data_IF_116045888720
#
_entry.id   IF_116045888720
#
_cell.length_a   1.000
_cell.length_b   1.000
_cell.length_c   1.000
_cell.angle_alpha   90.00
_cell.angle_beta   90.00
_cell.angle_gamma   90.00
#
_symmetry.space_group_name_H-M   'P 1'
#
loop_
_entity.id
_entity.type
_entity.pdbx_description
1 polymer ?
#
# COMPACT_ATOMS: atom_id res chain seq x y z
N UNK A 1 1.25 -13.27 23.94
CA UNK A 1 0.29 -12.80 24.41
C UNK A 1 -1.07 -13.23 24.56
N UNK A 2 -1.94 -13.51 25.48
CA UNK A 2 -3.19 -13.54 25.66
C UNK A 2 -4.28 -12.37 24.85
N UNK A 3 -5.15 -12.54 23.93
CA UNK A 3 -5.95 -11.59 23.82
C UNK A 3 -7.31 -12.20 23.98
N UNK A 4 -8.12 -11.80 24.88
CA UNK A 4 -9.51 -12.73 25.35
C UNK A 4 -9.05 -14.02 25.45
N UNK A 5 -9.82 -14.81 25.37
CA UNK A 5 -9.68 -16.51 25.15
C UNK A 5 -8.74 -16.84 24.13
N UNK A 6 -8.56 -16.36 23.19
CA UNK A 6 -7.35 -16.83 22.21
C UNK A 6 -5.80 -16.18 22.48
N UNK A 7 -4.99 -17.11 22.05
CA UNK A 7 -3.65 -16.98 21.84
C UNK A 7 -3.26 -16.17 20.62
N UNK A 8 -2.60 -14.80 20.56
CA UNK A 8 -2.13 -14.78 19.29
C UNK A 8 -0.41 -14.67 18.89
N UNK A 9 -0.04 -15.40 18.35
CA UNK A 9 1.42 -15.00 18.22
C UNK A 9 1.95 -13.92 17.53
N UNK A 10 1.97 -12.87 18.16
CA UNK A 10 2.48 -11.47 17.83
C UNK A 10 3.46 -11.43 16.52
N UNK A 11 4.37 -12.42 16.84
CA UNK A 11 5.43 -12.69 15.43
C UNK A 11 4.81 -13.11 14.16
N UNK A 12 3.31 -13.86 14.09
CA UNK A 12 2.91 -13.89 12.57
C UNK A 12 2.12 -12.67 12.07
N UNK A 13 1.83 -11.68 13.06
CA UNK A 13 1.36 -10.57 12.47
C UNK A 13 2.06 -9.95 11.24
N UNK A 14 1.54 -9.51 10.30
CA UNK A 14 2.49 -9.19 9.31
C UNK A 14 2.17 -7.79 8.92
N UNK A 15 1.00 -7.06 9.51
CA UNK A 15 0.84 -5.60 9.20
C UNK A 15 0.49 -5.01 10.59
N UNK A 16 0.26 -3.55 10.36
CA UNK A 16 -0.26 -2.83 11.51
C UNK A 16 -1.76 -2.97 11.79
N UNK A 17 -2.29 -3.40 12.91
CA UNK A 17 -3.44 -3.63 13.06
C UNK A 17 -4.69 -2.34 12.80
N UNK A 18 -5.46 -2.27 11.96
CA UNK A 18 -6.84 -0.83 11.75
C UNK A 18 -7.52 -1.21 12.84
N UNK A 19 -7.68 0.28 13.61
CA UNK A 19 -8.52 0.30 14.48
C UNK A 19 -9.91 1.48 14.54
N UNK A 20 -10.84 1.03 14.04
CA UNK A 20 -12.34 2.08 13.75
C UNK A 20 -13.00 1.32 14.83
N UNK A 21 -14.00 2.74 15.16
CA UNK A 21 -15.37 2.25 16.14
C UNK A 21 -14.89 1.08 17.16
N UNK A 22 -13.97 1.36 17.69
CA UNK A 22 -13.55 1.02 18.90
C UNK A 22 -13.80 -1.08 18.80
N UNK A 23 -13.24 -1.37 16.91
CA UNK A 23 -12.90 -2.58 16.87
C UNK A 23 -11.66 -2.44 16.39
N UNK A 24 -10.92 -3.77 16.35
CA UNK A 24 -9.45 -3.97 15.96
C UNK A 24 -9.52 -5.07 14.62
N UNK A 25 -8.84 -4.70 13.30
CA UNK A 25 -8.99 -5.66 12.53
C UNK A 25 -7.12 -6.36 12.45
N UNK A 26 -7.16 -7.18 12.16
CA UNK A 26 -5.46 -7.83 12.20
C UNK A 26 -5.53 -8.93 10.80
N UNK A 27 -4.47 -9.40 10.37
CA UNK A 27 -3.74 -10.59 9.52
C UNK A 27 -3.09 -11.31 10.52
N UNK A 28 -2.88 -12.54 10.27
CA UNK A 28 -1.85 -13.39 10.37
C UNK A 28 -1.48 -14.26 8.99
N UNK A 29 -0.18 -14.33 9.28
CA UNK A 29 0.47 -15.55 8.37
C UNK A 29 -0.30 -16.68 7.62
N UNK A 30 -0.91 -17.12 8.33
CA UNK A 30 -1.82 -18.20 7.45
C UNK A 30 -3.33 -18.12 7.10
N UNK A 31 -3.57 -16.64 6.82
CA UNK A 31 -4.27 -16.07 6.20
C UNK A 31 -5.42 -15.36 6.75
N UNK A 32 -5.97 -15.72 7.96
CA UNK A 32 -6.75 -15.35 8.65
C UNK A 32 -6.32 -13.76 9.39
N UNK A 33 -8.08 -13.16 9.21
CA UNK A 33 -8.15 -11.94 9.74
C UNK A 33 -8.94 -11.92 10.66
N UNK A 34 -8.92 -11.28 11.75
CA UNK A 34 -9.83 -10.84 12.85
C UNK A 34 -10.37 -9.99 13.30
N UNK A 35 -11.58 -9.85 13.57
CA UNK A 35 -12.12 -8.60 14.21
C UNK A 35 -12.41 -8.62 15.31
N UNK A 36 -11.74 -8.07 16.94
CA UNK A 36 -11.80 -7.59 17.84
C UNK A 36 -12.48 -6.58 18.29
N UNK A 37 -13.17 -6.65 19.58
CA UNK A 37 -13.96 -5.72 20.49
C UNK A 37 -13.10 -5.20 21.37
N UNK A 38 -12.84 -3.98 21.20
CA UNK A 38 -11.65 -3.36 22.30
C UNK A 38 -12.88 -3.28 23.72
N UNK A 39 -13.67 -2.86 23.39
CA UNK A 39 -14.89 -2.63 24.69
C UNK A 39 -14.99 -3.93 25.37
N UNK A 40 -15.88 -4.69 25.02
CA UNK A 40 -16.33 -6.10 25.20
C UNK A 40 -14.82 -7.19 25.39
N UNK A 41 -13.52 -6.48 24.87
CA UNK A 41 -12.35 -7.45 25.04
C UNK A 41 -12.70 -8.60 24.35
N UNK A 42 -13.31 -9.32 23.62
CA UNK A 42 -13.68 -10.17 22.95
C UNK A 42 -13.30 -10.50 21.24
N UNK A 43 -13.52 -11.68 20.73
CA UNK A 43 -13.19 -11.82 19.31
C UNK A 43 -14.67 -11.57 19.08
N UNK A 44 -14.73 -10.53 17.79
CA UNK A 44 -16.03 -10.50 17.45
C UNK A 44 -16.38 -11.96 16.08
N UNK A 45 -15.21 -11.95 15.23
CA UNK A 45 -15.21 -12.82 13.58
C UNK A 45 -13.75 -13.03 13.64
N UNK A 46 -13.43 -14.41 12.88
CA UNK A 46 -12.23 -14.67 12.21
C UNK A 46 -12.54 -15.21 10.82
N UNK A 47 -12.25 -15.11 9.99
CA UNK A 47 -12.52 -15.19 8.22
C UNK A 47 -11.12 -15.72 7.79
N UNK A 48 -11.50 -16.35 6.86
CA UNK A 48 -10.36 -16.95 6.16
C UNK A 48 -10.47 -17.23 4.56
N UNK A 49 -10.13 -16.72 3.58
CA UNK A 49 -9.97 -16.96 2.50
C UNK A 49 -9.88 -17.72 1.24
N UNK A 50 -8.51 -18.41 2.16
CA UNK A 50 -7.55 -19.11 1.38
C UNK A 50 -7.80 -20.78 2.04
N UNK A 51 -8.40 -21.00 2.66
CA UNK A 51 -8.56 -22.34 3.48
C UNK A 51 -7.73 -23.00 3.24
N UNK A 52 -7.44 -24.46 2.51
CA UNK A 52 -6.50 -25.50 2.43
C UNK A 52 -5.93 -25.72 1.46
N UNK A 53 -6.25 -24.39 0.77
CA UNK A 53 -5.68 -24.58 -0.98
C UNK A 53 -4.03 -24.02 -0.80
N UNK A 54 -3.92 -23.18 -0.03
CA UNK A 54 -3.00 -21.91 0.57
C UNK A 54 -2.14 -22.62 1.82
N UNK A 55 -2.36 -23.47 1.99
CA UNK A 55 -2.15 -24.01 4.35
C UNK A 55 -0.21 -23.86 4.22
N UNK A 56 0.64 -24.27 3.29
CA UNK A 56 2.19 -24.34 2.86
C UNK A 56 2.65 -23.12 2.94
N UNK A 57 1.97 -21.35 2.05
CA UNK A 57 2.08 -20.44 1.98
C UNK A 57 1.55 -19.36 3.04
N UNK A 58 3.40 -18.60 3.35
CA UNK A 58 2.45 -17.58 4.62
C UNK A 58 1.91 -16.52 3.49
N UNK A 59 0.83 -15.99 3.89
CA UNK A 59 -0.05 -14.83 3.52
C UNK A 59 -0.20 -13.65 3.60
N UNK A 60 0.61 -13.00 2.89
CA UNK A 60 0.71 -11.37 3.62
C UNK A 60 -0.28 -10.80 3.10
N UNK A 61 -1.03 -10.29 3.64
CA UNK A 61 -2.56 -9.55 3.91
C UNK A 61 -2.19 -7.97 4.61
N UNK A 62 -2.98 -6.91 3.50
CA UNK A 62 -3.04 -5.70 3.55
C UNK A 62 -4.55 -5.74 4.18
N UNK A 63 -4.69 -4.44 4.75
CA UNK A 63 -6.28 -3.94 5.16
C UNK A 63 -6.17 -2.68 5.02
N UNK A 64 -7.40 -2.43 4.79
CA UNK A 64 -8.18 -0.82 4.30
C UNK A 64 -9.63 -0.78 4.37
N UNK A 65 -9.94 -0.28 5.81
CA UNK A 65 -11.18 0.40 5.65
C UNK A 65 -11.85 0.90 4.81
N UNK A 66 -12.82 1.20 4.36
CA UNK A 66 -13.46 2.37 3.87
C UNK A 66 -15.35 1.79 3.94
N UNK A 67 -15.78 3.15 4.55
CA UNK A 67 -17.16 2.72 5.01
C UNK A 67 -17.28 1.51 5.97
N UNK A 68 -18.14 0.49 5.91
CA UNK A 68 -19.00 -0.82 6.11
C UNK A 68 -17.80 -1.55 5.64
N UNK A 69 -16.68 -2.11 5.02
CA UNK A 69 -16.18 -2.45 4.01
C UNK A 69 -14.68 -2.61 4.46
N UNK A 70 -14.34 -3.88 4.36
CA UNK A 70 -12.66 -3.90 4.99
C UNK A 70 -12.28 -4.83 3.37
N UNK A 71 -11.41 -3.44 2.52
CA UNK A 71 -10.88 -4.19 1.54
C UNK A 71 -9.61 -4.80 1.82
N UNK A 72 -9.39 -5.99 0.88
CA UNK A 72 -8.04 -6.82 1.19
C UNK A 72 -7.31 -7.27 -0.06
N UNK A 73 -5.82 -7.16 0.32
CA UNK A 73 -5.06 -7.57 -0.70
C UNK A 73 -4.21 -8.55 -0.53
N UNK A 74 -3.24 -8.97 -1.08
CA UNK A 74 -2.73 -10.35 -0.55
C UNK A 74 -1.30 -10.39 -1.83
N UNK A 75 -0.37 -11.04 -1.19
CA UNK A 75 0.73 -11.20 -2.10
C UNK A 75 0.37 -12.73 -3.18
N UNK A 76 -0.83 -13.12 -3.16
CA UNK A 76 -1.20 -13.96 -4.16
C UNK A 76 -2.04 -13.48 -5.15
N UNK A 77 -2.29 -12.26 -5.37
CA UNK A 77 -2.48 -11.50 -6.63
C UNK A 77 -4.31 -11.29 -6.10
N UNK A 78 -4.60 -11.89 -5.25
CA UNK A 78 -6.33 -11.62 -4.92
C UNK A 78 -6.31 -9.82 -3.92
N UNK A 79 -7.69 -9.47 -4.50
CA UNK A 79 -8.11 -8.37 -3.44
C UNK A 79 -9.51 -8.28 -3.80
N UNK A 80 -10.34 -8.65 -2.63
CA UNK A 80 -11.46 -8.77 -2.30
C UNK A 80 -11.88 -8.03 -1.01
N UNK A 81 -13.48 -7.57 -1.20
CA UNK A 81 -14.10 -6.62 0.03
C UNK A 81 -14.73 -7.78 1.07
N UNK A 82 -14.83 -7.10 1.95
CA UNK A 82 -16.15 -7.90 2.85
C UNK A 82 -16.25 -7.08 4.22
N UNK A 83 -17.93 -7.09 4.71
CA UNK A 83 -18.27 -6.18 5.42
C UNK A 83 -18.14 -6.53 6.46
N UNK A 84 -17.63 -5.48 7.74
CA UNK A 84 -17.23 -5.45 8.71
C UNK A 84 -17.70 -6.41 9.44
N UNK A 85 -18.68 -5.99 9.52
CA UNK A 85 -19.92 -6.81 10.62
C UNK A 85 -20.03 -7.80 10.70
N UNK A 86 -20.36 -8.62 9.45
CA UNK A 86 -20.80 -10.00 9.28
C UNK A 86 -20.23 -10.75 8.63
N UNK A 87 -18.79 -10.38 8.51
CA UNK A 87 -17.61 -11.17 7.61
C UNK A 87 -18.08 -11.52 6.49
N UNK A 88 -19.11 -11.19 5.64
CA UNK A 88 -19.52 -12.14 4.50
C UNK A 88 -18.50 -11.06 3.26
N UNK A 89 -17.94 -12.09 2.36
CA UNK A 89 -17.33 -11.37 1.57
C UNK A 89 -18.46 -10.65 0.58
N UNK A 90 -18.23 -9.61 0.15
CA UNK A 90 -18.95 -8.74 -1.15
C UNK A 90 -18.40 -8.91 -2.31
N UNK A 91 -17.51 -8.82 -2.79
CA UNK A 91 -16.98 -9.45 -4.43
C UNK A 91 -15.19 -9.84 -3.74
N UNK A 92 -15.03 -10.69 -4.85
CA UNK A 92 -13.56 -11.00 -4.68
C UNK A 92 -12.91 -11.16 -6.38
N UNK A 93 -11.71 -11.06 -6.39
CA UNK A 93 -10.78 -10.90 -7.60
C UNK A 93 -9.38 -11.61 -7.86
N UNK A 94 -9.39 -12.10 -8.77
CA UNK A 94 -7.86 -12.39 -8.91
C UNK A 94 -6.88 -11.79 -9.91
N UNK A 95 -6.06 -10.76 -9.95
CA UNK A 95 -5.29 -10.35 -10.92
C UNK A 95 -3.92 -10.79 -11.29
N UNK A 96 -3.96 -12.08 -10.57
CA UNK A 96 -2.43 -13.26 -10.68
C UNK A 96 -1.70 -12.73 -10.35
N UNK A 97 -1.02 -10.99 -10.15
CA UNK A 97 0.19 -11.17 -9.48
C UNK A 97 0.34 -10.10 -8.46
N UNK A 98 0.72 -10.70 -7.54
CA UNK A 98 1.16 -10.03 -5.86
C UNK A 98 1.02 -8.90 -5.96
N UNK A 99 0.11 -7.90 -5.42
CA UNK A 99 0.05 -6.89 -4.69
C UNK A 99 1.01 -5.86 -4.05
N UNK A 100 2.14 -5.40 -3.86
CA UNK A 100 3.23 -4.90 -3.32
C UNK A 100 3.15 -3.92 -2.63
N UNK A 101 2.15 -2.97 -3.07
CA UNK A 101 1.50 -1.48 -2.58
C UNK A 101 0.68 -1.83 -1.38
N UNK A 102 0.73 -0.37 -0.39
CA UNK A 102 -0.35 -0.27 0.40
C UNK A 102 -1.44 -0.10 -0.31
N UNK A 103 -2.81 0.09 0.20
CA UNK A 103 -3.76 0.04 -0.50
C UNK A 103 -4.17 1.66 -0.21
N UNK A 104 -4.69 2.21 -1.43
CA UNK A 104 -5.32 3.44 -1.33
C UNK A 104 -6.14 4.01 -1.64
N UNK A 105 -7.59 4.50 -1.18
CA UNK A 105 -9.05 4.76 -1.84
C UNK A 105 -9.36 6.18 -1.79
N UNK A 106 -10.08 6.82 -3.04
CA UNK A 106 -10.94 7.90 -2.95
C UNK A 106 -11.78 7.94 -3.98
N UNK A 107 -12.50 8.41 -3.34
CA UNK A 107 -14.18 8.14 -4.55
C UNK A 107 -14.30 6.26 -5.34
N UNK A 108 -14.41 6.01 -3.86
CA UNK A 108 -14.88 4.42 -4.26
C UNK A 108 -13.79 3.65 -5.53
N UNK A 109 -12.51 4.58 -5.86
CA UNK A 109 -11.70 3.93 -6.55
C UNK A 109 -10.63 3.49 -5.29
N UNK A 110 -10.31 2.26 -5.79
CA UNK A 110 -8.84 1.55 -4.97
C UNK A 110 -7.64 1.73 -6.17
N UNK A 111 -6.51 2.21 -5.36
CA UNK A 111 -5.27 2.44 -5.98
C UNK A 111 -4.46 1.37 -5.58
N UNK A 112 -3.85 0.57 -6.38
CA UNK A 112 -2.88 -0.69 -5.74
C UNK A 112 -1.86 -0.60 -7.01
N UNK A 113 -0.71 -1.09 -6.58
CA UNK A 113 0.23 -1.73 -7.21
C UNK A 113 0.73 -3.07 -7.06
N UNK A 114 0.57 -3.51 -8.38
CA UNK A 114 1.10 -5.24 -8.06
C UNK A 114 3.13 -5.27 -8.01
N UNK A 115 3.59 -6.73 -8.08
CA UNK A 115 4.88 -6.47 -8.08
C UNK A 115 6.16 -6.39 -9.27
N UNK A 116 5.11 -6.69 -10.72
CA UNK A 116 5.62 -5.65 -11.69
C UNK A 116 5.09 -4.54 -11.97
N UNK A 117 5.28 -3.68 -11.16
CA UNK A 117 5.30 -1.87 -11.33
C UNK A 117 3.50 -2.07 -11.65
N UNK A 118 2.97 -2.60 -12.05
CA UNK A 118 1.39 -2.35 -12.23
C UNK A 118 0.31 -1.52 -11.68
N UNK A 119 0.38 0.08 -12.06
CA UNK A 119 -0.64 0.34 -11.02
C UNK A 119 -2.45 -0.19 -12.09
N UNK A 120 -2.80 -0.46 -10.37
CA UNK A 120 -4.44 -0.56 -10.62
C UNK A 120 -5.10 0.08 -10.07
N UNK A 121 -6.36 0.61 -11.08
CA UNK A 121 -7.32 1.71 -10.46
C UNK A 121 -8.74 0.34 -10.40
N UNK A 122 -9.35 -0.25 -9.25
CA UNK A 122 -10.21 -0.60 -9.13
C UNK A 122 -11.41 -0.18 -8.13
N UNK A 123 -12.64 -0.59 -8.76
CA UNK A 123 -13.98 0.21 -8.22
C UNK A 123 -13.73 -0.62 -6.82
N UNK A 124 -14.32 0.08 -6.09
CA UNK A 124 -14.61 -0.47 -4.55
C UNK A 124 -15.68 -1.05 -4.66
N UNK A 125 -16.72 -0.91 -5.48
CA UNK A 125 -18.26 -1.31 -5.22
C UNK A 125 -18.29 -2.83 -5.47
N UNK A 126 -17.22 -3.38 -6.50
CA UNK A 126 -17.51 -4.81 -7.39
C UNK A 126 -16.45 -5.50 -7.64
N UNK A 127 -15.28 -4.60 -7.59
CA UNK A 127 -13.49 -4.84 -7.62
C UNK A 127 -13.30 -5.47 -8.85
N UNK A 128 -14.21 -4.80 -9.67
CA UNK A 128 -14.14 -4.76 -11.50
C UNK A 128 -12.40 -3.76 -11.57
N UNK A 129 -12.00 -3.77 -12.30
CA UNK A 129 -10.55 -2.93 -13.19
C UNK A 129 -11.30 -1.45 -13.78
N UNK A 130 -11.19 -0.66 -13.64
CA UNK A 130 -11.45 0.84 -13.87
C UNK A 130 -10.07 1.20 -15.33
N UNK A 131 -8.58 1.26 -14.66
CA UNK A 131 -7.77 1.27 -15.35
C UNK A 131 -6.36 0.49 -14.98
N UNK A 132 -5.92 0.11 -15.92
CA UNK A 132 -4.62 -0.61 -15.65
C UNK A 132 -2.94 0.06 -16.40
N UNK A 133 -2.46 0.99 -15.37
CA UNK A 133 -1.04 1.24 -16.30
C UNK A 133 0.01 0.55 -16.36
N UNK A 134 0.52 0.58 -17.30
CA UNK A 134 1.29 -0.70 -17.36
C UNK A 134 2.82 0.45 -17.27
N UNK A 135 3.74 0.09 -16.24
CA UNK A 135 4.99 0.79 -16.13
C UNK A 135 6.05 0.11 -16.75
N UNK A 136 7.52 0.98 -16.89
CA UNK A 136 8.44 -0.07 -17.37
C UNK A 136 8.64 -1.09 -16.50
N UNK A 137 8.21 -2.32 -16.67
CA UNK A 137 8.48 -3.66 -15.83
C UNK A 137 9.83 -3.95 -15.57
N UNK A 138 10.00 -4.42 -14.16
CA UNK A 138 11.05 -4.88 -13.43
C UNK A 138 11.36 -6.39 -14.34
N UNK A 139 12.24 -6.77 -14.47
CA UNK A 139 13.15 -7.77 -14.53
C UNK A 139 13.24 -8.57 -13.21
N UNK A 140 13.03 -7.72 -11.77
CA UNK A 140 13.53 -8.78 -10.65
C UNK A 140 12.24 -8.31 -9.73
N UNK A 141 11.78 -9.08 -9.22
CA UNK A 141 10.55 -8.90 -8.22
C UNK A 141 10.92 -8.70 -6.86
N UNK A 142 10.63 -7.22 -6.82
CA UNK A 142 11.21 -6.73 -4.96
C UNK A 142 10.34 -7.69 -4.04
N UNK A 143 11.45 -7.50 -3.24
CA UNK A 143 10.55 -7.39 -1.50
C UNK A 143 10.08 -6.67 -0.96
N UNK A 144 10.54 -5.45 -1.36
CA UNK A 144 10.00 -4.02 -0.91
C UNK A 144 8.66 -3.77 -1.06
N UNK A 145 7.89 -2.62 -0.38
CA UNK A 145 6.74 -2.38 -0.54
C UNK A 145 7.08 -1.05 -1.45
N UNK A 146 6.71 -1.11 -2.47
CA UNK A 146 6.03 0.15 -3.58
C UNK A 146 4.90 1.00 -2.48
N UNK A 147 5.60 2.23 -3.09
CA UNK A 147 4.90 3.21 -2.22
C UNK A 147 3.77 4.08 -3.39
N UNK A 148 2.30 4.05 -2.43
CA UNK A 148 1.80 5.01 -3.36
C UNK A 148 1.07 6.41 -2.52
N UNK A 149 1.07 7.62 -2.96
CA UNK A 149 0.59 8.66 -2.40
C UNK A 149 -0.79 9.29 -3.62
N UNK A 150 -1.54 10.12 -2.78
CA UNK A 150 -2.59 10.61 -3.37
C UNK A 150 -2.65 12.17 -3.21
N UNK A 151 -2.65 12.83 -4.38
CA UNK A 151 -3.05 14.66 -3.81
C UNK A 151 -4.61 14.81 -4.46
N UNK A 152 -5.26 14.45 -3.45
CA UNK A 152 -7.02 14.43 -3.90
C UNK A 152 -7.70 15.75 -4.41
N UNK A 153 -6.74 17.13 -3.91
CA UNK A 153 -6.63 18.21 -4.64
C UNK A 153 -6.90 18.65 -5.84
N UNK A 154 -5.36 18.16 -6.34
CA UNK A 154 -4.96 17.75 -8.38
C UNK A 154 -5.56 16.43 -8.61
N UNK A 155 -5.83 15.64 -8.24
CA UNK A 155 -6.22 14.25 -8.29
C UNK A 155 -5.14 13.65 -9.25
N UNK A 156 -4.39 13.72 -8.39
CA UNK A 156 -3.37 13.25 -8.91
C UNK A 156 -2.84 12.04 -8.20
N UNK A 157 -2.17 10.96 -8.52
CA UNK A 157 -1.66 9.74 -7.79
C UNK A 157 0.15 10.19 -7.63
N UNK A 158 0.80 9.72 -6.85
CA UNK A 158 2.41 9.66 -7.23
C UNK A 158 2.59 8.59 -6.94
N UNK A 159 3.44 7.74 -7.23
CA UNK A 159 4.06 6.26 -7.05
C UNK A 159 5.29 6.25 -7.63
N UNK A 160 6.28 5.87 -6.95
CA UNK A 160 7.46 4.98 -6.95
C UNK A 160 7.55 3.41 -7.74
N UNK A 161 8.37 3.19 -8.38
CA UNK A 161 8.26 2.08 -9.01
C UNK A 161 9.70 1.54 -8.06
N UNK A 162 10.00 0.12 -8.70
CA UNK A 162 11.06 -0.87 -8.01
C UNK A 162 12.33 -0.26 -9.11
N UNK A 163 12.17 0.30 -10.04
CA UNK A 163 13.10 0.77 -11.31
C UNK A 163 13.60 2.36 -10.60
N UNK A 164 13.42 2.83 -9.90
CA UNK A 164 13.33 4.53 -9.18
C UNK A 164 12.62 5.01 -10.19
N UNK A 165 11.49 4.74 -10.44
CA UNK A 165 10.86 5.99 -11.47
C UNK A 165 10.12 6.32 -10.60
N UNK A 166 9.37 7.52 -10.11
CA UNK A 166 8.50 8.47 -9.66
C UNK A 166 7.71 8.74 -10.72
N UNK A 167 6.29 8.60 -11.10
CA UNK A 167 5.08 8.38 -11.52
C UNK A 167 4.22 10.00 -11.01
N UNK A 168 3.96 10.91 -11.68
CA UNK A 168 2.64 11.65 -11.34
C UNK A 168 1.60 11.25 -12.48
N UNK A 169 0.66 11.03 -12.13
CA UNK A 169 -0.99 10.55 -12.95
C UNK A 169 -1.91 11.16 -12.85
N UNK A 170 -2.55 12.06 -13.39
CA UNK A 170 -3.84 12.24 -12.75
C UNK A 170 -4.98 11.84 -13.54
N UNK A 171 -5.40 10.55 -11.67
CA UNK A 171 -6.19 9.71 -12.27
C UNK A 171 -7.72 9.60 -12.86
N UNK A 172 -8.12 11.32 -12.86
CA UNK A 172 -9.01 11.61 -13.97
C UNK A 172 -9.32 10.97 -15.06
N UNK A 173 -8.67 12.12 -15.37
CA UNK A 173 -7.82 12.17 -17.27
C UNK A 173 -7.08 10.83 -17.87
N UNK A 174 -6.43 9.87 -16.34
CA UNK A 174 -5.69 9.31 -16.94
C UNK A 174 -4.48 9.11 -17.77
N UNK A 175 -3.74 10.31 -17.85
CA UNK A 175 -2.88 10.95 -18.07
C UNK A 175 -1.43 11.20 -17.11
N UNK A 176 -0.58 10.40 -17.73
CA UNK A 176 0.88 10.78 -17.14
C UNK A 176 1.39 12.29 -17.47
N UNK A 177 1.37 12.66 -15.93
CA UNK A 177 1.81 14.46 -15.92
C UNK A 177 3.27 14.65 -16.41
N UNK A 178 3.98 13.59 -15.48
CA UNK A 178 5.32 13.68 -15.85
C UNK A 178 6.29 12.31 -14.98
N UNK A 179 7.25 11.80 -15.37
CA UNK A 179 7.74 10.93 -14.93
C UNK A 179 9.74 11.50 -14.46
N UNK A 180 9.83 10.99 -13.17
CA UNK A 180 11.09 11.13 -12.62
C UNK A 180 12.02 10.20 -12.18
N UNK A 181 12.78 10.05 -12.96
CA UNK A 181 14.32 8.58 -12.67
C UNK A 181 14.80 9.79 -11.31
N UNK A 182 14.61 8.53 -10.24
CA UNK A 182 15.54 9.29 -9.34
C UNK A 182 16.23 7.87 -8.33
N UNK A 183 16.94 7.16 -9.30
CA UNK A 183 17.64 6.29 -9.36
C UNK A 183 19.44 6.81 -8.73
N UNK A 184 20.17 6.71 -8.18
CA UNK A 184 21.74 7.24 -7.82
C UNK A 184 22.40 6.66 -8.83
N UNK A 185 22.35 7.91 -9.69
CA UNK A 185 23.52 7.70 -11.14
C UNK A 185 24.80 6.59 -10.82
N UNK A 186 25.03 6.49 -9.84
CA UNK A 186 26.35 5.36 -9.22
C UNK A 186 25.82 4.14 -8.84
N UNK A 187 24.72 3.70 -8.96
CA UNK A 187 23.97 2.35 -8.33
C UNK A 187 24.49 1.64 -9.68
N UNK A 188 25.17 0.24 -9.13
CA UNK A 188 25.16 -0.70 -10.70
C UNK A 188 23.42 -1.39 -10.85
N UNK A 189 23.31 -1.40 -11.96
CA UNK A 189 21.49 -1.28 -12.50
C UNK A 189 20.91 -3.12 -12.35
N UNK A 190 21.55 -3.16 -11.14
CA UNK A 190 21.29 -4.97 -10.48
C UNK A 190 20.87 -4.17 -9.19
N UNK A 191 20.65 -3.10 -9.27
CA UNK A 191 19.81 -3.06 -7.62
C UNK A 191 18.28 -2.33 -7.65
N UNK A 192 17.80 -2.87 -6.61
CA UNK A 192 16.09 -2.61 -6.75
C UNK A 192 16.25 -1.08 -5.54
N UNK A 193 15.37 -0.25 -6.89
CA UNK A 193 15.14 0.42 -5.86
C UNK A 193 14.36 0.81 -4.43
N UNK A 194 14.46 1.36 -3.38
CA UNK A 194 13.83 1.30 -2.12
C UNK A 194 13.27 2.21 -2.12
N UNK A 195 12.21 2.66 -1.81
CA UNK A 195 11.61 4.02 -0.77
C UNK A 195 10.64 3.84 0.37
N UNK A 196 11.11 4.91 1.25
CA UNK A 196 10.48 5.01 2.07
C UNK A 196 8.71 5.49 1.91
N UNK A 197 7.79 5.62 2.72
CA UNK A 197 6.26 5.94 2.59
C UNK A 197 6.42 7.18 1.63
N UNK A 198 5.75 7.74 0.66
CA UNK A 198 5.86 8.94 0.10
C UNK A 198 4.83 9.62 0.98
N UNK A 199 5.29 11.19 1.09
CA UNK A 199 4.42 12.42 1.45
C UNK A 199 4.38 13.06 0.70
N UNK A 200 3.09 13.76 0.53
CA UNK A 200 2.90 14.04 -0.10
C UNK A 200 2.17 16.05 0.62
N UNK A 201 2.48 16.91 0.70
CA UNK A 201 2.41 18.44 1.09
C UNK A 201 2.48 19.49 0.08
N UNK A 202 2.10 20.46 0.53
CA UNK A 202 2.27 21.98 -0.05
C UNK A 202 2.91 21.53 -1.69
N UNK A 203 2.19 20.89 -2.61
CA UNK A 203 3.15 20.84 -3.96
C UNK A 203 4.14 20.42 -3.75
N UNK A 204 4.48 19.57 -2.93
CA UNK A 204 5.99 18.94 -2.56
C UNK A 204 5.82 17.20 -1.83
N UNK A 205 6.62 16.86 -2.73
CA UNK A 205 6.32 15.14 -2.22
C UNK A 205 8.20 14.62 -2.09
N UNK A 206 8.09 13.93 -0.37
CA UNK A 206 8.73 13.84 0.65
C UNK A 206 9.26 12.36 0.37
N UNK A 207 10.52 11.55 0.56
CA UNK A 207 10.68 10.25 0.68
C UNK A 207 11.95 10.02 1.11
N UNK A 208 12.33 8.78 1.00
CA UNK A 208 13.94 8.48 1.42
C UNK A 208 14.34 7.57 0.26
N UNK A 209 15.63 7.45 -0.36
CA UNK A 209 15.86 5.96 -0.91
C UNK A 209 16.41 5.56 0.44
N UNK A 210 17.54 4.71 -0.26
CA UNK A 210 18.08 3.65 0.50
C UNK A 210 19.42 4.71 1.07
N UNK A 211 19.72 5.64 0.49
CA UNK A 211 21.22 6.79 0.19
C UNK A 211 20.54 8.40 0.64
N UNK A 212 19.81 8.54 0.31
CA UNK A 212 19.30 9.52 0.74
C UNK A 212 17.99 10.07 0.50
N UNK A 213 17.27 11.58 0.82
CA UNK A 213 16.25 11.69 1.31
C UNK A 213 15.94 13.02 0.34
N UNK A 214 14.39 13.17 -0.67
CA UNK A 214 14.49 14.17 -1.63
C UNK A 214 13.01 14.86 -1.17
N UNK A 215 13.00 16.31 -1.76
CA UNK A 215 11.81 17.11 -1.54
C UNK A 215 11.86 17.02 -3.36
N UNK A 216 10.59 16.68 -4.17
CA UNK A 216 10.04 16.85 -5.01
C UNK A 216 8.88 17.58 -5.32
N UNK A 217 9.43 18.66 -6.73
CA UNK A 217 8.22 19.19 -7.29
C UNK A 217 6.83 18.68 -7.41
N UNK A 218 5.64 18.81 -7.29
CA UNK A 218 4.55 17.68 -7.52
C UNK A 218 3.71 18.33 -9.09
N UNK A 219 4.24 19.38 -9.26
CA UNK A 219 3.64 20.34 -10.80
C UNK A 219 4.56 19.38 -11.87
N UNK A 220 5.62 19.45 -11.77
CA UNK A 220 6.87 18.60 -12.62
C UNK A 220 7.85 17.81 -12.63
N UNK A 221 7.67 17.38 -11.46
CA UNK A 221 8.91 16.18 -10.89
C UNK A 221 10.39 16.57 -10.84
N UNK A 222 10.95 17.85 -10.88
CA UNK A 222 12.36 18.24 -10.48
C UNK A 222 11.99 17.74 -8.59
N UNK A 223 13.58 17.75 -8.39
CA UNK A 223 14.25 17.50 -7.25
C UNK A 223 14.27 19.10 -6.46
N UNK A 224 13.87 19.20 -5.63
CA UNK A 224 13.92 20.49 -5.04
C UNK A 224 14.96 20.76 -3.98
N UNK A 225 15.24 19.59 -3.35
CA UNK A 225 16.19 19.33 -2.98
C UNK A 225 16.45 17.82 -2.63
N UNK A 226 18.20 17.34 -2.24
CA UNK A 226 17.81 16.03 -1.94
C UNK A 226 19.31 16.08 -0.94
N UNK A 227 19.48 15.31 0.81
CA UNK A 227 19.95 14.88 1.34
C UNK A 227 20.60 14.05 1.40
N UNK A 228 22.13 13.66 1.77
CA UNK A 228 23.07 12.63 2.06
C UNK A 228 22.81 11.84 3.05
N UNK A 229 21.12 11.47 3.70
CA UNK A 229 20.81 10.54 4.41
C UNK A 229 19.20 10.19 4.17
N UNK A 230 19.00 8.58 5.10
CA UNK A 230 17.96 7.99 4.52
C UNK A 230 17.22 7.54 6.09
N UNK A 231 15.76 7.19 5.63
CA UNK A 231 14.84 6.72 7.13
C UNK A 231 14.53 5.87 6.05
N UNK A 232 14.01 4.88 6.75
CA UNK A 232 12.80 3.30 6.06
C UNK A 232 11.50 3.54 6.47
N UNK A 233 11.43 4.75 7.71
CA UNK A 233 10.22 5.25 8.34
C UNK A 233 9.64 6.72 7.42
N UNK A 234 8.33 6.52 7.44
CA UNK A 234 7.31 7.79 6.95
C UNK A 234 8.07 9.11 7.06
N UNK A 235 8.21 10.24 6.59
CA UNK A 235 8.95 11.32 6.65
C UNK A 235 7.34 12.04 7.74
N UNK A 236 7.05 12.60 8.57
CA UNK A 236 6.14 13.90 9.50
C UNK A 236 6.55 14.67 8.67
N UNK A 237 5.74 15.79 7.85
CA UNK A 237 5.72 16.50 7.54
C UNK A 237 4.84 17.46 7.93
N UNK A 238 5.58 19.02 8.61
CA UNK A 238 4.79 19.89 8.81
C UNK A 238 4.58 21.13 7.48
N UNK A 239 4.32 22.22 8.01
CA UNK A 239 4.15 23.69 6.86
C UNK A 239 6.08 24.05 6.57
N UNK A 240 6.40 24.01 7.79
CA UNK A 240 8.17 24.45 8.30
C UNK A 240 9.21 23.33 8.22
N UNK A 241 8.80 22.01 8.61
CA UNK A 241 9.71 20.75 8.86
C UNK A 241 9.49 20.09 7.99
N UNK A 242 10.51 19.26 8.03
CA UNK A 242 10.54 17.77 7.96
C UNK A 242 11.11 17.16 9.01
N UNK A 243 10.72 16.00 9.44
CA UNK A 243 10.91 15.56 10.01
C UNK A 243 11.56 14.06 10.02
N UNK A 244 12.67 13.18 9.95
CA UNK A 244 13.03 11.73 10.03
C UNK A 244 13.77 11.27 10.76
N UNK A 245 13.22 9.77 11.04
CA UNK A 245 13.97 9.10 12.19
C UNK A 245 14.17 7.78 11.78
#
# INVERSE_FOLDING_TARGET
KKIGKNKFNLSNVFFEPLVVNNKIFFSDYSGNIYSYSVNDKNLLWKFNFYKKRYKNYPIKIKLKILNNNLIVSDNLGFIYSINIQTSQIKWAKNYGIAFNSNIKIHNNIIFILNQDNKLYMISEINGNQILGLETFPSFLKTKYKTNISLDIKNNNIFFITSNGELYSINYYSNNINWLSNIFPKNSSGSELFYSSPIVNRNDKIYFSSSVSTYSINTNNGSINWELPFSTNLRPIVTDQFVFLA
#
